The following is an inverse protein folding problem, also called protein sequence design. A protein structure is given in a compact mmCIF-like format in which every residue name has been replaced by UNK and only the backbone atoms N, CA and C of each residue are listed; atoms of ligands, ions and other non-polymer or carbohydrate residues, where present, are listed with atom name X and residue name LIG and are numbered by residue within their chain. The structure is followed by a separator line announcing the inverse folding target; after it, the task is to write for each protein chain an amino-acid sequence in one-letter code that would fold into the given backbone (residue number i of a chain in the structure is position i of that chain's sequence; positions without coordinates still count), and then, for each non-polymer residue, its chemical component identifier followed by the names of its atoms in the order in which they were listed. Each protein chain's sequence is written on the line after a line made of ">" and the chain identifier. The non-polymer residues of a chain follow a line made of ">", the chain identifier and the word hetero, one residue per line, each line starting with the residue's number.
data_IF_788733344242
#
_entry.id   IF_788733344242
#
_cell.length_a   1.000
_cell.length_b   1.000
_cell.length_c   1.000
_cell.angle_alpha   90.00
_cell.angle_beta   90.00
_cell.angle_gamma   90.00
#
_symmetry.space_group_name_H-M   'P 1'
#
loop_
_entity.id
_entity.type
_entity.pdbx_description
1 polymer ?
#
# COMPACT_ATOMS: atom_id res chain seq x y z
N UNK A 1 0.92 2.95 12.32
CA UNK A 1 0.83 1.22 11.58
C UNK A 1 1.95 0.73 11.31
N UNK A 2 2.02 -0.80 10.60
CA UNK A 2 3.41 -1.24 9.62
C UNK A 2 2.83 -1.76 8.68
N UNK A 3 3.74 -1.88 7.81
CA UNK A 3 3.02 -2.49 6.31
C UNK A 3 2.94 -3.97 6.52
N UNK A 4 3.73 -4.84 7.82
CA UNK A 4 3.29 -5.88 8.05
C UNK A 4 2.60 -6.16 8.34
N UNK A 5 1.13 -5.39 8.91
CA UNK A 5 0.26 -5.01 9.49
C UNK A 5 -0.99 -5.49 8.52
N UNK A 6 -0.91 -4.76 7.38
CA UNK A 6 -1.76 -5.09 6.21
C UNK A 6 -1.42 -6.29 5.32
N UNK A 7 -1.41 -7.35 5.86
CA UNK A 7 -1.44 -9.18 5.02
C UNK A 7 -0.75 -8.90 3.66
N UNK A 8 0.36 -7.89 3.40
CA UNK A 8 1.18 -7.79 2.09
C UNK A 8 1.75 -9.61 2.09
N UNK A 9 1.99 -10.25 0.95
CA UNK A 9 2.70 -11.10 0.81
C UNK A 9 4.62 -10.80 1.27
N UNK A 10 5.04 -11.93 1.79
CA UNK A 10 6.41 -11.94 2.39
C UNK A 10 7.15 -11.12 1.81
N UNK A 11 7.29 -11.66 0.15
CA UNK A 11 8.03 -10.88 -1.30
C UNK A 11 7.61 -9.58 -0.97
N UNK A 12 6.29 -8.98 -1.21
CA UNK A 12 6.09 -7.46 -1.44
C UNK A 12 7.09 -6.81 -0.12
N UNK A 13 6.79 -7.66 0.94
CA UNK A 13 6.81 -6.73 1.99
C UNK A 13 8.71 -6.77 1.92
N UNK A 14 9.56 -7.66 1.46
CA UNK A 14 11.02 -7.10 1.47
C UNK A 14 11.29 -6.55 0.27
N UNK A 15 10.27 -6.17 -0.82
CA UNK A 15 10.55 -5.19 -2.09
C UNK A 15 10.44 -4.37 -1.75
N UNK A 16 9.57 -3.86 -0.03
CA UNK A 16 9.28 -2.34 -0.10
C UNK A 16 10.73 -1.79 0.36
N UNK A 17 11.17 -0.40 0.15
CA UNK A 17 12.40 0.23 0.66
C UNK A 17 12.21 0.70 1.78
N UNK A 18 13.53 0.43 2.58
CA UNK A 18 13.87 0.78 4.45
C UNK A 18 13.35 2.55 4.50
N UNK A 19 13.39 3.54 3.44
CA UNK A 19 12.93 4.40 3.31
C UNK A 19 11.45 4.89 3.74
N UNK A 20 10.22 3.58 3.35
CA UNK A 20 9.11 3.31 3.76
C UNK A 20 8.77 2.75 4.82
N UNK A 21 9.35 2.73 5.94
CA UNK A 21 8.80 2.17 7.29
C UNK A 21 7.40 2.28 7.33
N UNK A 22 7.08 3.09 7.43
CA UNK A 22 5.02 3.43 7.42
C UNK A 22 4.38 3.68 6.43
N UNK A 23 3.30 2.95 6.30
CA UNK A 23 2.38 3.05 4.87
C UNK A 23 1.83 4.43 5.29
N UNK A 24 1.44 5.07 4.49
CA UNK A 24 0.96 6.46 4.40
C UNK A 24 -0.96 6.26 4.41
N UNK A 25 -1.42 7.01 5.04
CA UNK A 25 -3.15 7.34 5.16
C UNK A 25 -3.94 6.47 4.22
N UNK A 26 -3.59 6.95 2.73
CA UNK A 26 -4.10 6.66 1.76
C UNK A 26 -4.00 5.13 1.83
N UNK A 27 -2.16 4.73 1.80
CA UNK A 27 -1.72 3.17 1.53
C UNK A 27 -2.52 2.00 2.56
N UNK A 28 -2.59 2.89 3.68
CA UNK A 28 -3.19 1.72 4.81
C UNK A 28 -4.71 1.74 4.92
N UNK A 29 -5.44 2.64 3.89
CA UNK A 29 -7.11 2.01 3.59
C UNK A 29 -7.11 1.51 2.03
N UNK A 30 -6.32 1.90 1.74
CA UNK A 30 -6.52 1.26 0.33
C UNK A 30 -6.07 -0.21 0.04
N UNK A 31 -4.59 -0.43 0.39
CA UNK A 31 -4.08 -1.28 0.36
C UNK A 31 -5.04 -2.77 0.74
N UNK A 32 -5.72 -2.78 1.86
CA UNK A 32 -6.33 -3.70 2.40
C UNK A 32 -7.67 -4.39 1.38
N UNK A 33 -8.59 -3.27 0.60
CA UNK A 33 -9.05 -3.03 -0.27
C UNK A 33 -9.04 -3.66 -1.33
N UNK A 34 -7.92 -3.30 -1.99
CA UNK A 34 -7.35 -3.80 -2.88
C UNK A 34 -6.58 -5.50 -3.35
N UNK A 35 -6.47 -5.38 -1.86
CA UNK A 35 -5.56 -7.16 -1.65
C UNK A 35 -7.12 -7.71 -1.75
N UNK A 36 -8.28 -7.42 -1.34
CA UNK A 36 -9.90 -7.85 -1.40
C UNK A 36 -10.29 -8.13 -3.35
N UNK A 37 -8.77 -7.94 -3.93
CA UNK A 37 -9.34 -7.96 -5.41
C UNK A 37 -10.96 -6.85 -6.35
N UNK A 38 -10.88 -6.21 -5.26
CA UNK A 38 -12.01 -5.04 -5.18
C UNK A 38 -11.39 -3.75 -5.74
N UNK A 39 -11.85 -2.86 -6.63
CA UNK A 39 -11.53 -1.47 -7.33
C UNK A 39 -11.57 -0.26 -6.15
N UNK A 40 -10.49 0.36 -6.15
CA UNK A 40 -10.21 1.30 -5.69
C UNK A 40 -9.68 2.55 -6.61
N UNK A 41 -10.89 3.61 -6.21
CA UNK A 41 -10.62 5.05 -6.57
C UNK A 41 -9.82 5.70 -5.36
N UNK A 42 -8.71 6.05 -5.43
CA UNK A 42 -7.58 7.01 -4.53
C UNK A 42 -7.31 8.47 -4.81
N UNK A 43 -8.01 8.96 -3.46
CA UNK A 43 -7.99 10.55 -4.49
C UNK A 43 -7.26 10.87 -2.97
N UNK A 44 -6.07 11.89 -3.06
CA UNK A 44 -5.12 12.07 -2.01
C UNK A 44 -4.00 13.08 -3.01
N UNK A 45 -3.27 13.77 -2.43
CA UNK A 45 -2.28 15.12 -3.00
C UNK A 45 -1.26 14.39 -3.72
N UNK A 46 -1.03 14.88 -4.74
CA UNK A 46 0.36 14.31 -5.85
C UNK A 46 1.77 14.43 -4.71
N UNK A 47 2.40 13.43 -4.93
CA UNK A 47 3.64 12.82 -3.78
C UNK A 47 3.06 12.32 -2.76
N UNK A 48 1.49 12.04 -1.89
CA UNK A 48 1.03 10.77 -1.67
C UNK A 48 1.28 9.28 -1.51
N UNK A 49 2.83 8.87 -2.58
CA UNK A 49 2.86 7.35 -2.88
C UNK A 49 1.58 6.68 -3.16
N UNK A 50 0.68 7.29 -3.52
CA UNK A 50 -0.52 6.46 -4.39
C UNK A 50 0.09 5.29 -5.30
N UNK A 51 1.45 5.70 -6.17
CA UNK A 51 1.66 4.46 -7.04
C UNK A 51 2.58 3.13 -6.39
N UNK A 52 2.59 3.18 -4.90
CA UNK A 52 2.22 2.01 -4.52
C UNK A 52 1.61 1.20 -3.73
N UNK A 53 0.69 2.24 -3.28
CA UNK A 53 -0.52 1.44 -2.94
C UNK A 53 -1.43 0.82 -4.48
N UNK A 54 -1.60 1.14 -5.26
CA UNK A 54 -1.59 0.67 -7.16
C UNK A 54 -1.04 -0.97 -7.08
N UNK A 55 0.38 -0.64 -6.88
CA UNK A 55 1.64 -1.55 -7.46
C UNK A 55 1.08 -2.92 -6.34
N UNK A 56 0.48 -2.71 -5.37
CA UNK A 56 0.18 -3.74 -4.39
C UNK A 56 -0.60 -4.93 -4.86
N UNK A 57 -0.88 -4.87 -6.17
CA UNK A 57 -1.60 -5.64 -6.32
C UNK A 57 -1.51 -6.29 -7.43
N UNK A 58 -0.59 -6.20 -8.22
CA UNK A 58 0.20 -7.00 -9.40
C UNK A 58 1.15 -8.01 -8.91
#
# INVERSE_FOLDING_TARGET
>A
MTFSSLNLSPALLAALPEALSSPTLIQEKAIPVTLKGSDVIALAQTGSSKTLAFLSVT
#
